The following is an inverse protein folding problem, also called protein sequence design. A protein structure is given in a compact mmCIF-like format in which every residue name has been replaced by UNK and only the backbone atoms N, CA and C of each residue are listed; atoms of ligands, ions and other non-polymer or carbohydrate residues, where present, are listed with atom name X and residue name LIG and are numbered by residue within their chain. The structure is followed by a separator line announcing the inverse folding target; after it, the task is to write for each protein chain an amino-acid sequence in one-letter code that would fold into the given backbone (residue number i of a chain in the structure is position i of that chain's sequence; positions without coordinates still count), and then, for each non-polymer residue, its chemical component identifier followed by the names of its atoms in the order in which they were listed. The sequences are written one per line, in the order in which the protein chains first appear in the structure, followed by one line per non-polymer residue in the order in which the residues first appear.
data_IF_734394354509
#
_entry.id   IF_734394354509
#
_cell.length_a   1.000
_cell.length_b   1.000
_cell.length_c   1.000
_cell.angle_alpha   90.00
_cell.angle_beta   90.00
_cell.angle_gamma   90.00
#
_symmetry.space_group_name_H-M   'P 1'
#
loop_
_entity.id
_entity.type
_entity.pdbx_description
1 polymer ?
#
# COMPACT_ATOMS: atom_id res chain seq x y z
N UNK A 1 -19.52 -11.50 6.74
CA UNK A 1 -19.40 -10.15 5.50
C UNK A 1 -18.04 -10.21 5.05
N UNK A 2 -17.67 -10.44 3.50
CA UNK A 2 -16.08 -9.92 3.34
C UNK A 2 -16.30 -8.29 3.37
N UNK A 3 -15.17 -7.75 3.54
CA UNK A 3 -15.07 -6.26 3.48
C UNK A 3 -14.70 -6.28 2.43
N UNK A 4 -15.49 -5.37 1.08
CA UNK A 4 -14.96 -4.75 0.34
C UNK A 4 -13.76 -3.85 0.34
N UNK A 5 -12.76 -3.92 -0.02
CA UNK A 5 -11.21 -2.90 0.02
C UNK A 5 -11.70 -2.34 -1.46
N UNK A 6 -12.07 -1.13 -1.57
CA UNK A 6 -11.65 -0.35 -2.61
C UNK A 6 -10.06 0.34 -2.44
N UNK A 7 -8.98 0.40 -3.58
CA UNK A 7 -7.91 0.70 -3.85
C UNK A 7 -7.95 1.64 -4.93
N UNK A 8 -7.79 3.37 -4.23
CA UNK A 8 -7.74 4.47 -5.69
C UNK A 8 -5.44 4.99 -5.40
N UNK A 9 -5.68 4.92 -6.51
CA UNK A 9 -4.11 5.83 -6.55
C UNK A 9 -4.23 7.16 -7.17
N UNK A 10 -3.22 7.66 -7.06
CA UNK A 10 -2.37 8.89 -7.44
C UNK A 10 -2.65 8.18 -9.20
N UNK A 11 -2.96 9.63 -10.16
CA UNK A 11 -2.66 9.36 -11.91
C UNK A 11 -1.64 8.65 -11.56
N UNK A 12 -0.61 9.43 -11.39
CA UNK A 12 0.66 8.80 -11.88
C UNK A 12 1.64 7.92 -11.49
N UNK A 13 0.83 7.43 -10.84
CA UNK A 13 1.41 6.31 -9.51
C UNK A 13 1.46 4.98 -10.13
N UNK A 14 1.48 4.23 -11.26
CA UNK A 14 1.71 3.28 -12.46
C UNK A 14 2.90 3.92 -12.88
N UNK A 15 2.69 4.98 -13.63
CA UNK A 15 4.06 5.26 -14.10
C UNK A 15 5.17 5.80 -13.72
N UNK A 16 5.17 6.22 -12.16
CA UNK A 16 6.07 5.76 -11.08
C UNK A 16 6.54 4.55 -10.50
N UNK A 17 5.50 3.64 -10.34
CA UNK A 17 5.84 1.92 -10.05
C UNK A 17 6.83 1.41 -10.93
N UNK A 18 5.88 1.52 -12.21
CA UNK A 18 7.06 1.24 -13.33
C UNK A 18 8.19 1.77 -13.51
N UNK A 19 9.00 2.80 -13.12
CA UNK A 19 10.09 2.96 -13.20
C UNK A 19 11.28 2.44 -11.91
N UNK A 20 10.10 1.85 -10.83
CA UNK A 20 10.88 1.18 -9.84
C UNK A 20 12.02 -0.17 -10.24
N UNK A 21 12.98 0.19 -9.24
CA UNK A 21 13.81 -0.97 -9.33
C UNK A 21 12.95 -2.53 -8.75
N UNK A 22 13.31 -3.45 -9.41
CA UNK A 22 12.45 -5.00 -9.13
C UNK A 22 12.16 -5.14 -7.62
N UNK A 23 13.23 -5.15 -7.08
CA UNK A 23 13.39 -5.22 -5.34
C UNK A 23 12.03 -4.50 -5.03
N UNK A 24 12.62 -3.09 -5.24
CA UNK A 24 11.27 -2.20 -4.41
C UNK A 24 9.92 -2.74 -4.96
N UNK A 25 9.50 -2.99 -6.59
CA UNK A 25 8.16 -3.80 -7.45
C UNK A 25 7.61 -5.17 -6.06
N UNK A 26 8.63 -5.38 -5.70
CA UNK A 26 8.61 -6.67 -4.92
C UNK A 26 8.07 -6.66 -3.65
N UNK A 27 8.55 -5.90 -2.73
CA UNK A 27 8.43 -5.24 -1.75
C UNK A 27 6.72 -4.44 -1.18
N UNK A 28 6.98 -3.43 -2.26
CA UNK A 28 5.18 -3.02 -2.96
C UNK A 28 4.36 -4.22 -3.13
N UNK A 29 4.46 -5.69 -3.76
CA UNK A 29 3.68 -6.35 -3.85
C UNK A 29 3.33 -7.10 -3.01
N UNK A 30 4.37 -7.50 -2.09
CA UNK A 30 4.18 -7.86 -0.88
C UNK A 30 3.72 -7.08 0.34
N UNK A 31 3.30 -6.13 0.14
CA UNK A 31 3.03 -5.18 1.35
C UNK A 31 1.00 -5.35 0.78
N UNK A 32 0.33 -5.23 -0.63
CA UNK A 32 0.26 -4.46 -0.83
C UNK A 32 -1.03 -5.79 -0.81
N UNK A 33 -0.25 -7.64 -1.00
CA UNK A 33 -1.03 -8.77 -0.62
C UNK A 33 -1.64 -8.91 0.84
N UNK A 34 -0.97 -8.25 2.11
CA UNK A 34 -1.52 -8.16 3.07
C UNK A 34 -2.27 -6.95 3.06
N UNK A 35 -2.34 -5.81 2.49
CA UNK A 35 -3.23 -5.07 2.37
C UNK A 35 -4.71 -4.79 2.16
N UNK A 36 -4.69 -5.65 1.05
CA UNK A 36 -5.77 -6.77 0.32
C UNK A 36 -6.37 -7.71 0.94
N UNK A 37 -5.98 -8.66 1.66
CA UNK A 37 -6.40 -9.31 2.93
C UNK A 37 -6.76 -8.93 4.23
N UNK A 38 -6.24 -8.07 4.83
CA UNK A 38 -6.74 -7.58 6.01
C UNK A 38 -5.82 -5.62 6.35
N UNK A 39 -6.39 -4.59 6.31
CA UNK A 39 -5.58 -3.33 6.51
C UNK A 39 -5.30 -3.02 7.90
N UNK A 40 -5.27 -3.90 8.85
CA UNK A 40 -5.09 -3.90 10.02
C UNK A 40 -3.96 -5.45 10.32
N UNK A 41 -2.93 -5.98 9.42
CA UNK A 41 -2.40 -6.63 9.46
C UNK A 41 -0.84 -6.56 9.88
N UNK A 42 -0.41 -7.03 10.85
CA UNK A 42 0.96 -6.67 11.61
C UNK A 42 1.57 -6.53 10.88
N UNK A 43 2.00 -7.14 9.69
CA UNK A 43 3.09 -7.13 8.57
C UNK A 43 3.18 -5.83 7.85
N UNK A 44 2.10 -5.28 7.93
CA UNK A 44 1.66 -3.78 7.60
C UNK A 44 2.63 -2.51 8.14
N UNK A 45 2.65 -2.79 9.88
CA UNK A 45 2.96 -2.10 10.69
C UNK A 45 2.38 -0.53 10.48
N UNK A 46 1.42 -0.23 9.59
CA UNK A 46 0.38 0.90 8.89
C UNK A 46 0.70 2.20 10.89
N UNK A 47 0.70 3.21 10.48
CA UNK A 47 0.66 4.36 11.46
C UNK A 47 0.46 5.52 10.53
N UNK A 48 -0.17 6.52 11.43
CA UNK A 48 -0.18 8.09 11.19
C UNK A 48 0.88 8.94 11.16
N UNK A 49 1.24 9.11 10.21
CA UNK A 49 2.32 10.00 9.96
C UNK A 49 2.04 11.24 11.01
N UNK A 50 3.33 11.75 11.94
CA UNK A 50 2.62 13.32 12.81
C UNK A 50 2.16 14.14 11.96
N UNK A 51 2.02 14.85 11.92
CA UNK A 51 1.40 16.29 11.90
C UNK A 51 0.23 15.88 10.49
N UNK A 52 0.15 14.97 9.83
CA UNK A 52 -0.33 14.46 8.69
C UNK A 52 -1.86 13.96 8.28
N UNK A 53 -2.63 14.15 7.52
CA UNK A 53 -3.42 13.16 7.83
C UNK A 53 -3.17 12.17 6.65
N UNK A 54 -2.19 11.64 6.43
CA UNK A 54 -1.40 10.44 6.15
C UNK A 54 -1.15 9.76 6.80
N UNK A 55 -0.99 8.13 6.09
CA UNK A 55 -0.85 6.93 7.31
C UNK A 55 0.18 6.52 6.18
N UNK A 56 1.41 5.67 7.19
CA UNK A 56 2.89 4.61 6.52
C UNK A 56 3.03 3.29 7.03
#
# INVERSE_FOLDING_TARGET
MKSVIIVDVEPEFWSDFDNLPKEIKKKFKKQFKYLKENPKHPSLKIHKIQGTDYWE
#
